data_IF_738883311697
#
_entry.id   IF_738883311697
#
_cell.length_a   1.000
_cell.length_b   1.000
_cell.length_c   1.000
_cell.angle_alpha   90.00
_cell.angle_beta   90.00
_cell.angle_gamma   90.00
#
_symmetry.space_group_name_H-M   'P 1'
#
loop_
_entity.id
_entity.type
_entity.pdbx_description
1 polymer ?
#
# COMPACT_ATOMS: atom_id res chain seq x y z
N UNK A 1 -0.45 -15.01 6.21
CA UNK A 1 -0.25 -16.02 7.17
C UNK A 1 1.34 -15.29 7.80
N UNK A 2 1.20 -15.71 9.14
CA UNK A 2 2.46 -14.57 9.58
C UNK A 2 3.97 -15.63 9.38
N UNK A 3 5.03 -14.77 9.91
CA UNK A 3 6.60 -16.06 9.92
C UNK A 3 6.45 -16.62 10.94
N UNK A 4 5.85 -16.53 12.14
CA UNK A 4 5.82 -17.69 12.86
C UNK A 4 5.03 -18.72 12.34
N UNK A 5 3.57 -18.37 11.75
CA UNK A 5 3.01 -19.98 11.24
C UNK A 5 3.80 -20.52 10.27
N UNK A 6 3.90 -19.85 9.29
CA UNK A 6 4.86 -20.39 7.97
C UNK A 6 5.83 -21.03 8.71
N UNK A 7 6.66 -20.87 9.24
CA UNK A 7 8.10 -21.41 10.04
C UNK A 7 7.57 -22.60 10.73
N UNK A 8 6.38 -22.66 11.57
CA UNK A 8 5.95 -24.18 11.89
C UNK A 8 5.72 -24.81 11.01
N UNK A 9 4.82 -24.26 10.42
CA UNK A 9 4.21 -25.56 9.25
C UNK A 9 5.18 -26.10 8.25
N UNK A 10 6.08 -25.60 7.96
CA UNK A 10 7.33 -26.09 7.16
C UNK A 10 8.29 -26.48 7.61
N UNK A 11 8.89 -26.45 9.04
CA UNK A 11 9.35 -27.24 10.05
C UNK A 11 11.02 -26.10 9.45
N UNK A 12 10.69 -24.97 9.59
CA UNK A 12 11.93 -24.00 9.25
C UNK A 12 12.08 -22.54 10.74
N UNK A 13 13.62 -22.27 10.99
CA UNK A 13 13.28 -21.33 12.03
C UNK A 13 12.24 -19.74 11.19
N UNK A 14 12.08 -19.60 12.15
CA UNK A 14 11.10 -17.74 12.05
C UNK A 14 11.24 -17.11 11.26
N UNK A 15 12.76 -16.71 11.38
CA UNK A 15 14.09 -15.98 10.45
C UNK A 15 13.88 -16.70 8.85
N UNK A 16 14.32 -17.53 8.50
CA UNK A 16 14.38 -18.08 7.40
C UNK A 16 13.02 -18.32 6.44
N UNK A 17 11.56 -18.14 7.38
CA UNK A 17 10.38 -18.33 6.87
C UNK A 17 10.19 -16.44 6.59
N UNK A 18 10.53 -15.84 7.67
CA UNK A 18 10.49 -14.54 6.83
C UNK A 18 11.23 -13.90 5.47
N UNK A 19 12.48 -14.46 5.63
CA UNK A 19 13.04 -14.02 4.31
C UNK A 19 12.08 -14.73 3.52
N UNK A 20 11.94 -15.83 3.43
CA UNK A 20 10.91 -16.63 2.01
C UNK A 20 9.96 -15.96 1.57
N UNK A 21 9.11 -15.50 3.20
CA UNK A 21 8.11 -14.66 3.00
C UNK A 21 8.29 -13.50 1.95
N UNK A 22 9.55 -12.69 2.79
CA UNK A 22 9.47 -11.24 1.65
C UNK A 22 10.39 -11.40 -0.14
N UNK A 23 10.05 -12.69 -0.31
CA UNK A 23 10.73 -13.19 -1.64
C UNK A 23 9.66 -12.99 -2.26
N UNK A 24 9.00 -13.92 -1.48
CA UNK A 24 7.31 -14.10 -2.37
C UNK A 24 6.76 -12.92 -2.30
N UNK A 25 6.74 -11.70 -1.57
CA UNK A 25 5.98 -10.54 -1.42
C UNK A 25 6.78 -9.79 -2.81
N UNK A 26 7.50 -9.90 -3.16
CA UNK A 26 8.59 -9.37 -4.36
C UNK A 26 7.66 -9.71 -5.70
N UNK A 27 7.33 -11.11 -5.67
CA UNK A 27 6.85 -11.47 -6.64
C UNK A 27 5.57 -11.43 -6.48
N UNK A 28 4.58 -10.49 -6.02
CA UNK A 28 3.53 -9.54 -5.98
C UNK A 28 3.33 -8.57 -6.63
N UNK A 29 4.59 -7.83 -6.99
CA UNK A 29 4.48 -7.02 -7.96
C UNK A 29 4.36 -6.75 -9.03
N UNK A 30 3.29 -5.93 -9.23
CA UNK A 30 2.91 -5.74 -10.91
C UNK A 30 2.82 -4.53 -10.88
N UNK A 31 3.15 -4.48 -12.36
CA UNK A 31 2.75 -3.66 -13.36
C UNK A 31 2.47 -1.96 -13.14
N UNK A 32 2.62 -1.13 -14.21
CA UNK A 32 2.14 0.38 -14.39
C UNK A 32 0.67 0.14 -14.80
N UNK A 33 -0.20 -0.30 -13.65
CA UNK A 33 -1.75 -0.71 -13.81
C UNK A 33 -2.43 1.01 -14.62
N UNK A 34 -2.65 1.27 -15.59
CA UNK A 34 -3.10 2.13 -16.21
C UNK A 34 -4.54 1.89 -15.47
N UNK A 35 -5.41 3.20 -14.74
CA UNK A 35 -6.67 2.73 -14.56
C UNK A 35 -7.65 3.70 -15.70
N UNK A 36 -9.30 3.33 -15.59
CA UNK A 36 -9.80 3.53 -16.37
C UNK A 36 -11.29 3.56 -15.59
N UNK A 37 -12.10 4.27 -16.54
CA UNK A 37 -13.31 4.19 -16.22
C UNK A 37 -13.68 4.97 -14.69
N UNK A 38 -14.30 4.53 -13.50
CA UNK A 38 -14.26 5.38 -12.42
C UNK A 38 -13.59 4.41 -11.32
N UNK A 39 -12.86 5.59 -11.24
CA UNK A 39 -11.71 4.94 -10.15
C UNK A 39 -11.80 6.06 -8.70
N UNK A 40 -11.28 5.86 -7.86
CA UNK A 40 -11.75 5.86 -6.44
C UNK A 40 -10.25 6.41 -5.92
N UNK A 41 -9.72 7.43 -5.41
CA UNK A 41 -8.42 7.17 -4.71
C UNK A 41 -8.15 8.19 -3.48
N UNK A 42 -7.59 7.66 -2.38
CA UNK A 42 -7.84 8.20 -1.25
C UNK A 42 -6.41 7.49 -0.54
N UNK A 43 -6.28 8.49 0.63
CA UNK A 43 -4.73 7.91 1.38
C UNK A 43 -5.82 7.54 2.70
N UNK A 44 -4.57 6.50 3.39
CA UNK A 44 -4.68 5.97 4.51
C UNK A 44 -3.59 5.93 4.98
N UNK A 45 -3.26 5.79 7.03
CA UNK A 45 -2.46 6.07 7.40
C UNK A 45 -2.21 5.33 8.23
N UNK A 46 -0.96 4.13 8.27
CA UNK A 46 -0.51 3.35 9.02
C UNK A 46 0.68 3.68 10.17
N UNK A 47 0.49 3.07 11.05
CA UNK A 47 1.04 3.46 12.33
C UNK A 47 0.57 3.28 14.30
N UNK A 48 1.24 3.31 14.53
CA UNK A 48 0.84 3.32 16.09
C UNK A 48 -0.20 4.34 16.43
N UNK A 49 -1.46 4.30 16.78
CA UNK A 49 -2.29 4.92 17.74
C UNK A 49 -1.48 5.68 18.28
N UNK A 50 -1.89 7.28 18.57
CA UNK A 50 -1.21 8.24 19.36
C UNK A 50 -1.63 7.98 20.64
N UNK A 51 -2.95 7.49 20.96
CA UNK A 51 -3.14 7.28 22.74
C UNK A 51 -2.14 5.74 22.88
N UNK A 52 -1.77 5.04 22.49
CA UNK A 52 -0.46 3.87 22.81
C UNK A 52 0.59 4.61 22.82
N UNK A 53 0.72 5.65 22.81
CA UNK A 53 2.54 6.54 22.16
C UNK A 53 2.73 6.87 23.89
N UNK A 54 4.13 6.23 23.92
CA UNK A 54 4.78 7.42 25.46
C UNK A 54 4.52 8.27 25.24
N UNK A 55 4.02 9.09 26.22
CA UNK A 55 3.70 10.72 26.76
C UNK A 55 4.49 11.48 25.59
N UNK A 56 5.83 11.04 25.73
CA UNK A 56 7.02 11.80 25.59
C UNK A 56 7.00 12.04 23.58
N UNK A 57 6.17 10.93 23.36
CA UNK A 57 6.01 10.73 21.99
C UNK A 57 4.82 10.96 21.46
N UNK A 58 3.44 11.83 22.09
CA UNK A 58 2.67 11.68 21.50
C UNK A 58 2.59 13.20 20.85
N UNK A 59 2.00 13.24 20.07
CA UNK A 59 1.56 14.50 19.03
C UNK A 59 0.69 15.28 19.96
N UNK A 60 1.07 16.63 19.97
CA UNK A 60 -0.22 17.93 20.20
C UNK A 60 -1.22 18.05 19.18
N UNK A 61 -0.52 17.72 17.70
CA UNK A 61 -1.70 17.97 17.16
C UNK A 61 -2.51 16.56 16.28
N UNK A 62 -3.79 16.99 16.13
CA UNK A 62 -4.56 15.70 15.77
C UNK A 62 -4.07 15.31 14.15
N UNK A 63 -4.04 13.78 13.84
CA UNK A 63 -3.89 13.11 12.23
C UNK A 63 -2.31 13.02 12.06
N UNK A 64 -1.47 11.72 11.47
CA UNK A 64 -0.69 11.70 11.03
C UNK A 64 0.33 11.65 11.49
N UNK A 65 0.73 12.39 12.28
CA UNK A 65 1.83 12.15 13.15
C UNK A 65 2.90 11.19 13.58
N UNK A 66 3.99 10.81 12.78
CA UNK A 66 4.48 10.02 12.95
C UNK A 66 3.93 8.34 12.39
N UNK A 67 3.10 8.46 11.04
CA UNK A 67 2.12 7.31 10.44
C UNK A 67 2.53 7.90 9.03
N UNK A 68 2.70 6.50 8.96
CA UNK A 68 3.25 6.02 6.89
C UNK A 68 2.10 6.04 6.23
N UNK A 69 1.89 7.17 5.66
CA UNK A 69 0.99 7.62 4.15
C UNK A 69 0.91 5.88 3.51
N UNK A 70 -0.25 5.71 2.94
CA UNK A 70 -0.40 5.42 1.68
C UNK A 70 -1.45 5.86 0.93
N UNK A 71 -1.16 5.96 -0.10
CA UNK A 71 -2.22 5.96 -1.58
C UNK A 71 -2.93 4.94 -1.85
N UNK A 72 -4.13 4.83 -1.79
CA UNK A 72 -5.21 3.76 -2.61
C UNK A 72 -5.96 4.35 -4.22
N UNK A 73 -5.12 3.82 -5.34
CA UNK A 73 -6.17 3.61 -6.12
C UNK A 73 -6.77 2.17 -6.61
N UNK A 74 -8.24 2.79 -6.68
CA UNK A 74 -8.94 1.71 -6.88
C UNK A 74 -10.40 1.68 -7.96
N UNK A 75 -9.80 1.21 -9.06
CA UNK A 75 -10.85 0.86 -9.92
C UNK A 75 -12.37 0.58 -9.32
N UNK A 76 -13.12 0.86 -10.07
CA UNK A 76 -14.25 0.53 -9.82
C UNK A 76 -15.05 -1.65 -10.49
N UNK A 77 -15.11 -2.34 -9.13
CA UNK A 77 -14.98 -3.60 -10.43
C UNK A 77 -13.74 -3.69 -11.27
N UNK A 78 -12.80 -3.47 -10.76
CA UNK A 78 -11.38 -3.95 -11.34
C UNK A 78 -10.28 -3.67 -10.62
N UNK A 79 -9.12 -3.43 -11.07
CA UNK A 79 -7.60 -3.38 -10.00
C UNK A 79 -7.37 -2.88 -9.45
N UNK A 80 -7.01 -2.92 -8.13
CA UNK A 80 -6.65 -1.67 -7.03
C UNK A 80 -4.70 -1.68 -7.18
N UNK A 81 -4.67 -0.58 -6.62
CA UNK A 81 -2.83 -0.21 -6.16
C UNK A 81 -2.70 0.31 -4.80
N UNK A 82 -1.77 0.07 -3.88
CA UNK A 82 -1.69 1.01 -3.00
C UNK A 82 -0.21 1.06 -3.11
N UNK A 83 0.45 2.36 -2.87
CA UNK A 83 1.27 3.00 -2.73
C UNK A 83 1.82 3.59 -1.49
N UNK A 84 3.01 3.03 -0.69
CA UNK A 84 3.72 4.05 0.12
C UNK A 84 3.79 5.12 0.01
N UNK A 85 3.62 6.02 -0.32
CA UNK A 85 4.15 7.68 -0.30
C UNK A 85 4.63 8.08 0.93
N UNK A 86 4.99 7.69 1.72
CA UNK A 86 5.25 8.36 3.18
C UNK A 86 4.68 9.11 4.30
N UNK A 87 4.82 10.76 3.30
CA UNK A 87 3.86 11.81 3.89
C UNK A 87 2.84 11.93 2.81
N UNK A 88 1.67 12.80 3.21
CA UNK A 88 0.67 13.24 2.35
C UNK A 88 0.96 14.73 1.77
N UNK A 89 1.67 14.99 0.58
CA UNK A 89 1.92 16.17 -0.16
C UNK A 89 1.23 16.33 -1.33
N UNK A 90 1.41 17.14 -1.73
CA UNK A 90 0.79 17.53 -3.46
C UNK A 90 1.85 16.80 -4.40
N UNK A 91 3.31 17.11 -4.14
CA UNK A 91 4.53 16.48 -5.19
C UNK A 91 4.41 14.89 -4.52
N UNK A 92 4.29 14.18 -3.61
CA UNK A 92 4.29 12.68 -3.01
C UNK A 92 2.97 11.73 -3.43
N UNK A 93 2.09 12.73 -3.57
CA UNK A 93 0.55 12.35 -4.55
C UNK A 93 0.66 12.39 -5.65
N UNK A 94 1.50 13.99 -6.41
CA UNK A 94 1.25 13.50 -7.58
C UNK A 94 2.35 12.72 -8.66
N UNK A 95 3.56 12.38 -8.01
CA UNK A 95 4.51 11.54 -8.34
C UNK A 95 3.84 9.93 -8.54
N UNK A 96 3.15 9.45 -7.25
CA UNK A 96 2.14 8.43 -7.03
C UNK A 96 1.10 8.73 -8.07
N UNK A 97 0.75 9.71 -8.63
CA UNK A 97 -0.39 9.50 -9.55
C UNK A 97 -0.27 9.73 -11.05
N UNK A 98 0.87 9.85 -11.34
CA UNK A 98 1.82 10.57 -12.58
C UNK A 98 1.50 9.30 -13.69
N UNK A 99 1.01 9.33 -15.06
CA UNK A 99 0.82 8.98 -15.67
C UNK A 99 0.11 7.01 -15.53
N UNK A 100 -1.02 7.03 -14.63
CA UNK A 100 -1.69 5.88 -13.88
C UNK A 100 -2.93 6.09 -14.59
N UNK A 101 -3.63 7.04 -14.89
CA UNK A 101 -5.15 7.56 -15.74
C UNK A 101 -5.00 7.15 -17.33
N UNK A 102 -5.96 6.65 -18.25
CA UNK A 102 -6.44 6.86 -19.17
C UNK A 102 -7.45 8.64 -19.10
N UNK A 103 -7.04 8.80 -20.26
CA UNK A 103 -7.49 10.43 -20.51
C UNK A 103 -9.35 10.59 -20.20
N UNK A 104 -9.97 9.61 -20.36
CA UNK A 104 -11.17 9.59 -20.19
C UNK A 104 -12.01 8.93 -18.21
N UNK A 105 -11.15 8.72 -18.16
CA UNK A 105 -10.78 8.85 -16.14
C UNK A 105 -11.98 9.47 -15.62
N UNK A 106 -12.76 9.41 -14.53
CA UNK A 106 -13.55 10.05 -13.85
C UNK A 106 -12.61 9.56 -12.55
N UNK A 107 -12.09 10.43 -12.08
CA UNK A 107 -11.33 10.20 -10.61
C UNK A 107 -12.61 10.56 -9.59
N UNK A 108 -12.87 9.63 -8.38
CA UNK A 108 -13.63 10.39 -7.18
C UNK A 108 -12.62 9.92 -6.16
N UNK A 109 -12.66 11.42 -5.19
CA UNK A 109 -11.33 12.00 -4.15
C UNK A 109 -12.85 12.61 -3.05
N UNK A 110 -11.89 12.39 -1.97
CA UNK A 110 -12.64 12.96 -0.58
C UNK A 110 -12.74 14.61 -0.86
N UNK A 111 -12.61 15.32 0.14
CA UNK A 111 -12.47 17.25 -0.53
C UNK A 111 -11.32 17.81 -0.26
N UNK A 112 -10.09 17.16 0.04
CA UNK A 112 -8.73 17.21 0.26
C UNK A 112 -8.21 18.04 -1.00
N UNK A 113 -7.49 19.19 -0.69
CA UNK A 113 -6.98 20.36 -1.70
C UNK A 113 -5.33 19.43 -2.27
N UNK A 114 -5.32 18.53 -1.86
CA UNK A 114 -4.16 18.29 -2.52
C UNK A 114 -4.29 17.49 -3.87
N UNK A 115 -5.31 17.03 -4.54
CA UNK A 115 -5.58 16.50 -5.38
C UNK A 115 -5.80 17.64 -6.46
N UNK A 116 -6.55 18.85 -6.33
CA UNK A 116 -7.11 19.67 -7.54
C UNK A 116 -6.16 20.02 -8.28
N UNK A 117 -4.95 20.46 -8.13
CA UNK A 117 -4.30 20.29 -9.32
C UNK A 117 -3.45 19.34 -9.96
N UNK A 118 -3.97 18.14 -9.32
CA UNK A 118 -3.32 16.93 -9.88
C UNK A 118 -4.23 16.33 -10.94
N UNK A 119 -5.73 16.56 -10.69
CA UNK A 119 -6.35 15.29 -11.31
C UNK A 119 -7.71 16.55 -11.89
N UNK A 120 -7.73 16.30 -13.20
CA UNK A 120 -8.49 17.54 -14.12
C UNK A 120 -9.72 16.80 -14.24
N UNK A 121 -10.27 15.54 -13.99
CA UNK A 121 -11.72 15.23 -14.23
C UNK A 121 -11.89 14.84 -12.55
N UNK A 122 -11.88 15.10 -11.88
CA UNK A 122 -11.83 15.27 -10.46
C UNK A 122 -13.54 15.63 -10.24
N UNK A 123 -14.04 14.68 -9.24
CA UNK A 123 -15.20 14.81 -8.52
C UNK A 123 -15.29 14.57 -7.17
N UNK A 124 -15.74 14.96 -6.32
CA UNK A 124 -15.32 15.30 -4.87
C UNK A 124 -16.16 14.63 -4.03
N UNK A 125 -16.68 13.98 -2.61
CA UNK A 125 -17.34 13.21 -2.14
C UNK A 125 -17.79 14.14 -0.53
N UNK A 126 -18.66 15.05 -0.34
CA UNK A 126 -18.78 15.57 0.90
C UNK A 126 -18.82 15.18 2.19
N UNK A 127 -18.14 14.41 3.00
CA UNK A 127 -18.24 13.71 3.99
C UNK A 127 -18.79 14.71 5.21
N UNK A 128 -18.60 15.95 5.18
CA UNK A 128 -18.96 16.44 6.29
C UNK A 128 -20.26 16.90 6.01
N UNK A 129 -21.05 16.53 5.04
CA UNK A 129 -22.84 16.70 4.66
C UNK A 129 -23.33 15.01 4.99
N UNK A 130 -22.99 14.66 5.63
CA UNK A 130 -24.04 13.08 5.77
C UNK A 130 -24.13 12.59 4.53
N UNK A 131 -23.47 13.02 3.04
CA UNK A 131 -23.75 12.72 1.28
C UNK A 131 -22.95 12.05 1.33
N UNK A 132 -22.77 10.82 1.50
CA UNK A 132 -22.61 9.35 1.59
C UNK A 132 -22.25 8.76 0.21
N UNK A 133 -23.59 9.11 -0.49
CA UNK A 133 -23.64 8.82 -2.11
C UNK A 133 -24.74 10.22 -2.65
N UNK A 134 -23.71 10.59 -3.59
CA UNK A 134 -24.31 11.41 -4.58
C UNK A 134 -24.88 10.70 -5.99
N UNK A 135 -25.73 9.69 -6.10
CA UNK A 135 -25.82 9.07 -7.31
C UNK A 135 -24.47 8.11 -7.51
N UNK A 136 -23.62 7.87 -8.39
CA UNK A 136 -22.36 7.00 -8.36
C UNK A 136 -21.00 7.95 -8.11
N UNK A 137 -21.45 9.10 -7.12
CA UNK A 137 -19.85 9.86 -6.30
C UNK A 137 -19.83 8.85 -5.19
N UNK A 138 -19.19 8.38 -4.90
CA UNK A 138 -18.75 7.80 -3.84
C UNK A 138 -17.32 6.93 -3.58
N UNK A 139 -16.67 7.02 -2.43
CA UNK A 139 -15.47 6.31 -2.06
C UNK A 139 -15.32 5.19 -1.16
N UNK A 140 -16.36 4.24 -1.01
CA UNK A 140 -16.65 3.07 -0.50
C UNK A 140 -15.97 2.09 -0.51
N UNK A 141 -15.81 2.19 -2.17
CA UNK A 141 -15.09 0.62 -2.48
C UNK A 141 -13.08 0.81 -1.60
N UNK A 142 -12.39 2.15 -1.74
CA UNK A 142 -11.11 2.38 -1.59
C UNK A 142 -11.55 2.49 0.27
N UNK A 143 -12.30 3.02 0.70
CA UNK A 143 -12.42 2.92 2.30
C UNK A 143 -12.78 1.34 2.85
N UNK A 144 -13.66 0.73 1.92
CA UNK A 144 -13.48 -1.00 2.17
C UNK A 144 -12.18 -1.48 2.13
N UNK A 145 -11.58 -1.79 1.17
CA UNK A 145 -9.90 -1.85 0.84
C UNK A 145 -9.26 -1.37 1.64
N UNK A 146 -9.13 -0.42 2.78
CA UNK A 146 -8.51 0.10 3.28
C UNK A 146 -8.73 -0.49 4.85
N UNK A 147 -10.07 -0.69 5.28
CA UNK A 147 -10.71 -1.64 6.65
C UNK A 147 -9.94 -3.05 5.92
N UNK A 148 -9.88 -4.00 5.18
CA UNK A 148 -8.61 -4.69 4.53
C UNK A 148 -7.16 -4.72 4.79
N UNK A 149 -6.64 -3.85 4.44
CA UNK A 149 -5.55 -3.17 4.56
C UNK A 149 -5.00 -3.33 6.30
N UNK A 150 -5.59 -2.44 6.73
CA UNK A 150 -5.87 -2.57 8.50
C UNK A 150 -6.13 -3.69 9.25
N UNK A 151 -7.41 -4.68 8.60
CA UNK A 151 -7.58 -6.02 9.28
C UNK A 151 -6.23 -7.03 8.89
N UNK A 152 -5.40 -6.67 7.89
CA UNK A 152 -4.77 -7.63 7.59
C UNK A 152 -3.24 -7.52 8.44
N UNK A 153 -2.82 -6.56 8.36
CA UNK A 153 -1.66 -5.60 9.58
C UNK A 153 -2.05 -6.06 11.06
N UNK A 154 -3.02 -5.83 11.12
CA UNK A 154 -4.03 -5.86 12.90
C UNK A 154 -3.77 -7.41 13.10
N UNK A 155 -4.04 -8.24 12.41
CA UNK A 155 -4.63 -10.35 12.38
C UNK A 155 -3.32 -10.62 11.80
N UNK A 156 -2.82 -10.64 11.06
CA UNK A 156 -1.98 -11.32 10.64
C UNK A 156 -0.48 -10.80 11.19
N UNK A 157 0.11 -9.68 10.75
CA UNK A 157 1.27 -9.76 10.84
C UNK A 157 1.63 -8.71 12.03
N UNK A 158 0.50 -7.76 12.37
CA UNK A 158 1.01 -7.23 13.65
C UNK A 158 1.77 -5.89 13.83
N UNK A 159 2.68 -6.00 13.13
CA UNK A 159 3.58 -5.12 13.15
C UNK A 159 4.22 -5.44 11.39
N UNK A 160 4.43 -3.63 10.98
CA UNK A 160 5.15 -4.05 9.56
C UNK A 160 6.22 -2.53 9.16
N UNK A 161 7.63 -2.89 9.40
CA UNK A 161 8.34 -1.54 9.23
C UNK A 161 7.94 -0.67 8.13
N UNK A 162 8.48 0.59 8.55
CA UNK A 162 8.21 1.49 6.88
C UNK A 162 9.30 0.92 5.60
N UNK A 163 10.40 0.42 5.87
CA UNK A 163 11.22 -0.07 4.83
C UNK A 163 10.47 -1.22 4.30
N UNK A 164 9.47 -2.04 4.63
CA UNK A 164 9.26 -3.37 4.03
C UNK A 164 7.44 -2.91 3.67
N UNK A 165 6.87 -1.91 3.89
CA UNK A 165 5.42 -1.62 3.96
C UNK A 165 5.30 -1.33 2.45
N UNK A 166 5.77 -0.91 1.61
CA UNK A 166 5.29 -1.00 0.49
C UNK A 166 5.26 -3.18 0.03
N UNK A 167 6.15 -3.98 0.31
CA UNK A 167 6.03 -5.18 0.18
C UNK A 167 4.62 -6.01 0.58
N UNK A 168 4.02 -5.30 1.47
CA UNK A 168 2.98 -5.91 2.35
C UNK A 168 2.02 -5.20 1.20
N UNK A 169 1.87 -3.57 0.88
CA UNK A 169 0.97 -3.15 0.23
C UNK A 169 0.65 -4.01 -1.04
N UNK A 170 1.50 -4.66 -1.73
CA UNK A 170 1.89 -5.13 -3.10
C UNK A 170 1.08 -6.69 -2.89
N UNK A 171 0.96 -7.45 -1.36
CA UNK A 171 0.52 -8.72 -1.51
C UNK A 171 -1.09 -8.78 -1.54
N UNK A 172 -1.37 -7.00 -0.62
CA UNK A 172 -2.45 -7.10 -0.45
C UNK A 172 -3.76 -6.85 -1.48
N UNK A 173 -2.59 -5.79 -2.48
CA UNK A 173 -3.27 -5.13 -3.84
C UNK A 173 -3.30 -6.68 -4.92
N UNK A 174 -2.17 -7.54 -4.87
CA UNK A 174 -2.06 -8.37 -5.38
C UNK A 174 -3.32 -9.97 -5.14
N UNK A 175 -3.16 -10.14 -4.04
CA UNK A 175 -4.71 -10.64 -3.63
C UNK A 175 -5.78 -10.16 -4.23
N UNK A 176 -6.33 -8.82 -3.83
CA UNK A 176 -7.04 -8.45 -4.37
C UNK A 176 -7.68 -8.42 -5.87
N UNK A 177 -6.45 -8.06 -6.65
CA UNK A 177 -6.87 -8.23 -8.13
C UNK A 177 -6.80 -9.47 -8.68
N UNK A 178 -6.49 -10.34 -8.26
CA UNK A 178 -6.73 -12.05 -8.33
C UNK A 178 -7.53 -13.00 -8.11
N UNK A 179 -8.62 -11.91 -7.22
CA UNK A 179 -9.34 -12.69 -6.25
C UNK A 179 -10.32 -13.60 -6.93
N UNK A 180 -10.82 -13.57 -8.26
CA UNK A 180 -11.27 -14.34 -9.04
C UNK A 180 -10.81 -15.48 -9.44
N UNK A 181 -9.69 -15.77 -9.72
CA UNK A 181 -8.86 -16.78 -9.81
C UNK A 181 -8.79 -17.86 -9.42
N UNK A 182 -9.34 -19.12 -9.86
CA UNK A 182 -8.46 -20.56 -8.83
C UNK A 182 -7.48 -20.25 -8.62
N UNK A 183 -7.65 -21.19 -7.35
CA UNK A 183 -5.88 -21.36 -6.55
C UNK A 183 -4.98 -21.93 -7.25
N UNK A 184 -5.02 -22.69 -8.37
CA UNK A 184 -3.75 -23.35 -9.17
C UNK A 184 -3.82 -21.93 -10.11
N UNK A 185 -4.28 -21.16 -10.69
CA UNK A 185 -4.04 -20.02 -11.54
C UNK A 185 -2.91 -18.47 -10.58
N UNK A 186 -3.50 -18.69 -9.28
CA UNK A 186 -2.90 -18.17 -8.15
C UNK A 186 -1.37 -17.98 -7.88
N UNK A 187 -1.17 -19.40 -7.99
CA UNK A 187 -0.30 -19.99 -7.67
C UNK A 187 0.99 -19.88 -8.91
N UNK A 188 0.48 -19.85 -9.94
CA UNK A 188 1.11 -19.85 -11.39
C UNK A 188 1.45 -18.71 -11.72
N UNK A 189 0.61 -18.07 -11.62
CA UNK A 189 0.90 -16.35 -11.73
C UNK A 189 1.66 -15.81 -10.91
N UNK A 190 1.88 -15.84 -9.55
CA UNK A 190 2.89 -15.70 -8.25
C UNK A 190 4.27 -16.54 -8.93
N UNK A 191 4.32 -17.79 -9.23
CA UNK A 191 5.39 -18.31 -9.87
C UNK A 191 6.03 -17.73 -10.99
N UNK A 192 5.35 -17.23 -12.23
CA UNK A 192 5.51 -15.87 -13.29
C UNK A 192 6.20 -15.33 -12.52
N UNK A 193 5.89 -14.55 -11.78
CA UNK A 193 6.27 -13.25 -11.41
C UNK A 193 7.76 -13.43 -10.64
N UNK A 194 7.93 -14.58 -10.15
CA UNK A 194 9.30 -14.64 -9.85
C UNK A 194 10.89 -14.59 -10.44
N UNK A 195 10.65 -13.14 -11.24
CA UNK A 195 12.01 -13.26 -12.16
C UNK A 195 13.25 -12.18 -11.38
N UNK A 196 12.63 -11.91 -10.06
CA UNK A 196 14.20 -11.25 -10.12
C UNK A 196 14.39 -11.88 -8.18
N UNK A 197 15.80 -11.31 -8.22
CA UNK A 197 16.49 -11.69 -7.41
C UNK A 197 16.74 -11.19 -5.93
N UNK A 198 15.79 -11.03 -4.82
CA UNK A 198 16.37 -10.17 -3.20
C UNK A 198 17.38 -11.15 -2.86
N UNK A 199 18.28 -10.19 -2.74
CA UNK A 199 19.47 -11.20 -1.31
C UNK A 199 18.97 -10.57 0.01
N UNK A 200 19.31 -11.31 0.69
CA UNK A 200 18.79 -10.66 2.23
C UNK A 200 19.77 -9.55 2.79
N UNK A 201 20.89 -9.08 2.17
CA UNK A 201 21.83 -8.18 2.19
C UNK A 201 20.86 -6.72 1.95
N UNK A 202 19.95 -6.72 0.38
CA UNK A 202 19.42 -5.83 -0.06
C UNK A 202 17.76 -5.84 0.82
N UNK A 203 17.53 -6.67 1.38
CA UNK A 203 15.95 -6.74 2.22
C UNK A 203 16.59 -5.89 3.28
N UNK A 204 17.57 -6.34 4.08
CA UNK A 204 17.74 -5.94 5.32
C UNK A 204 18.66 -4.41 5.07
N UNK A 205 19.28 -3.90 3.68
CA UNK A 205 19.10 -2.42 3.57
C UNK A 205 21.01 -2.51 3.88
N UNK A 206 21.68 -3.70 3.79
CA UNK A 206 23.13 -3.57 4.54
C UNK A 206 23.84 -2.94 3.35
N UNK A 207 23.37 -2.77 2.20
CA UNK A 207 24.14 -2.61 0.68
C UNK A 207 24.31 -0.99 0.66
N UNK A 208 22.77 -0.32 0.45
CA UNK A 208 22.30 1.03 0.75
C UNK A 208 23.42 1.72 1.99
N UNK A 209 23.65 0.99 3.21
CA UNK A 209 24.45 1.58 4.04
C UNK A 209 26.15 1.67 3.98
N UNK A 210 26.44 0.44 3.46
CA UNK A 210 27.52 0.79 3.00
C UNK A 210 28.25 1.13 1.82
N UNK A 211 27.44 1.34 0.89
CA UNK A 211 27.29 2.07 -0.72
C UNK A 211 27.81 3.63 0.01
N UNK A 212 26.95 4.51 1.07
CA UNK A 212 26.66 5.84 1.78
C UNK A 212 28.51 5.69 2.07
N UNK A 213 28.07 5.10 3.21
CA UNK A 213 29.78 4.90 4.06
C UNK A 213 31.18 4.54 3.18
N UNK A 214 30.68 4.39 1.51
CA UNK A 214 31.61 4.21 0.91
C UNK A 214 31.96 5.59 0.14
N UNK A 215 30.82 6.65 -0.08
CA UNK A 215 30.70 7.68 -0.38
C UNK A 215 30.79 9.00 0.65
N UNK A 216 30.95 8.68 1.28
CA UNK A 216 31.39 9.62 2.33
C UNK A 216 32.81 9.81 3.13
N UNK A 217 33.51 9.26 2.34
CA UNK A 217 34.98 9.34 3.10
C UNK A 217 35.44 9.95 1.88
N UNK A 218 35.46 10.65 0.89
CA UNK A 218 35.88 11.50 0.20
C UNK A 218 35.28 12.86 0.41
#
# INVERSE_FOLDING_TARGET
>A
MSSVQLAEQVGITQKTAWFMAQRIREAYERGENIFGGIVEVDETYIGGKDKNKHSKKKSKTRGGFNKEAVLGIVERRGNLRLEHIGETNRYTVSKALSGKFNSDTVVITDETTVYDKIIKNRKTVNHSKNEYVNGEIYTNTIEGVFGIVKRTIFGIYHFVSRKHLQRYMNEIAFRYNIRELNNFDKVNLCLYNMNNRLRYGDLIGWREQNEKLQYSKI
#
